data_IF_445371199498
#
_entry.id   IF_445371199498
#
_cell.length_a   1.000
_cell.length_b   1.000
_cell.length_c   1.000
_cell.angle_alpha   90.00
_cell.angle_beta   90.00
_cell.angle_gamma   90.00
#
_symmetry.space_group_name_H-M   'P 1'
#
loop_
_entity.id
_entity.type
_entity.pdbx_description
1 polymer ?
#
# COMPACT_ATOMS: atom_id res chain seq x y z
N UNK A 1 -17.77 -87.64 -12.88
CA UNK A 1 -17.95 -86.51 -13.60
C UNK A 1 -17.74 -85.23 -13.49
N UNK A 2 -17.40 -84.48 -13.68
CA UNK A 2 -17.57 -83.28 -13.08
C UNK A 2 -17.13 -82.08 -14.09
N UNK A 3 -18.00 -81.46 -14.30
CA UNK A 3 -18.65 -80.33 -15.30
C UNK A 3 -17.78 -78.89 -14.16
N UNK A 4 -17.10 -78.77 -14.54
CA UNK A 4 -16.37 -76.94 -13.57
C UNK A 4 -17.38 -76.03 -14.05
N UNK A 5 -17.88 -75.28 -13.34
CA UNK A 5 -18.96 -74.27 -14.21
C UNK A 5 -17.75 -73.02 -13.54
N UNK A 6 -17.44 -72.52 -14.68
CA UNK A 6 -16.31 -71.06 -14.72
C UNK A 6 -17.38 -70.13 -14.63
N UNK A 7 -17.68 -69.50 -13.57
CA UNK A 7 -18.38 -67.98 -13.48
C UNK A 7 -17.31 -67.19 -13.75
N UNK A 8 -17.81 -66.73 -14.97
CA UNK A 8 -16.86 -65.12 -15.97
C UNK A 8 -17.79 -64.22 -14.53
N UNK A 9 -16.39 -63.75 -13.22
CA UNK A 9 -16.71 -62.55 -12.60
C UNK A 9 -16.35 -61.83 -13.83
N UNK A 10 -17.31 -60.97 -14.61
CA UNK A 10 -16.96 -59.71 -15.49
C UNK A 10 -16.46 -58.61 -14.21
N UNK A 11 -15.30 -58.66 -13.76
CA UNK A 11 -14.90 -57.26 -12.77
C UNK A 11 -15.49 -56.04 -13.54
N UNK A 12 -16.60 -55.68 -13.50
CA UNK A 12 -16.63 -54.17 -13.94
C UNK A 12 -15.98 -53.16 -12.90
N UNK A 13 -14.56 -53.64 -13.50
CA UNK A 13 -13.53 -51.93 -13.28
C UNK A 13 -14.46 -50.32 -13.81
N UNK A 14 -15.52 -49.99 -12.78
CA UNK A 14 -15.49 -48.54 -12.99
C UNK A 14 -14.47 -47.79 -12.77
N UNK A 15 -14.27 -47.74 -14.05
CA UNK A 15 -12.98 -46.25 -13.83
C UNK A 15 -13.84 -45.14 -13.50
N UNK A 16 -13.40 -44.91 -12.34
CA UNK A 16 -13.64 -43.58 -11.33
C UNK A 16 -12.50 -42.47 -11.92
N UNK A 17 -13.07 -42.32 -13.41
CA UNK A 17 -12.13 -41.44 -13.57
C UNK A 17 -12.76 -39.85 -12.66
N UNK A 18 -11.81 -39.80 -11.91
CA UNK A 18 -11.77 -39.02 -11.04
C UNK A 18 -11.11 -37.46 -12.05
N UNK A 19 -12.48 -36.52 -12.51
CA UNK A 19 -12.37 -35.61 -13.47
C UNK A 19 -11.04 -34.72 -12.23
N UNK A 20 -10.08 -34.93 -12.21
CA UNK A 20 -9.55 -33.65 -12.03
C UNK A 20 -10.27 -32.66 -12.80
N UNK A 21 -11.06 -32.01 -12.39
CA UNK A 21 -11.69 -30.59 -12.96
C UNK A 21 -10.38 -29.70 -13.12
N UNK A 22 -9.73 -29.42 -14.08
CA UNK A 22 -8.76 -28.16 -14.07
C UNK A 22 -9.75 -26.96 -13.90
N UNK A 23 -9.16 -26.26 -12.63
CA UNK A 23 -10.01 -24.97 -12.24
C UNK A 23 -9.75 -24.19 -13.28
N UNK A 24 -10.87 -23.96 -14.54
CA UNK A 24 -9.99 -23.22 -15.20
C UNK A 24 -9.39 -21.75 -14.56
N UNK A 25 -8.35 -21.66 -15.59
CA UNK A 25 -7.49 -20.69 -14.97
C UNK A 25 -8.58 -19.02 -15.04
N UNK A 26 -8.82 -19.06 -14.02
CA UNK A 26 -9.43 -17.47 -13.56
C UNK A 26 -8.85 -16.41 -14.10
N UNK A 27 -9.25 -15.88 -15.53
CA UNK A 27 -8.83 -14.73 -16.21
C UNK A 27 -9.41 -13.71 -15.89
N UNK A 28 -8.82 -12.97 -14.86
CA UNK A 28 -8.87 -11.73 -14.36
C UNK A 28 -8.25 -10.24 -15.10
N UNK A 29 -9.62 -9.50 -15.89
CA UNK A 29 -8.78 -8.42 -16.69
C UNK A 29 -9.15 -6.98 -16.56
N UNK A 30 -9.90 -7.03 -15.28
CA UNK A 30 -10.44 -5.71 -14.74
C UNK A 30 -11.00 -5.75 -13.48
N UNK A 31 -11.75 -4.76 -12.66
CA UNK A 31 -12.67 -4.37 -11.68
C UNK A 31 -13.44 -5.53 -11.72
N UNK A 32 -14.31 -5.69 -12.60
CA UNK A 32 -15.52 -6.36 -12.70
C UNK A 32 -15.54 -7.96 -12.51
N UNK A 33 -13.75 -8.50 -12.90
CA UNK A 33 -13.86 -9.84 -12.75
C UNK A 33 -13.46 -9.97 -11.37
N UNK A 34 -13.29 -9.04 -10.54
CA UNK A 34 -13.19 -9.47 -8.66
C UNK A 34 -14.11 -9.98 -8.08
N UNK A 35 -15.48 -9.83 -8.85
CA UNK A 35 -16.78 -10.23 -8.28
C UNK A 35 -16.53 -11.88 -7.86
N UNK A 36 -16.67 -12.43 -6.37
CA UNK A 36 -16.54 -13.50 -6.29
C UNK A 36 -15.61 -14.14 -5.58
N UNK A 37 -14.29 -13.26 -5.92
CA UNK A 37 -12.78 -13.74 -6.05
C UNK A 37 -12.24 -13.62 -4.75
N UNK A 38 -10.78 -14.56 -4.10
CA UNK A 38 -10.32 -14.25 -3.67
C UNK A 38 -9.10 -12.82 -3.43
N UNK A 39 -9.29 -11.62 -2.97
CA UNK A 39 -8.44 -10.50 -3.45
C UNK A 39 -7.63 -10.24 -2.24
N UNK A 40 -6.57 -9.75 -2.03
CA UNK A 40 -5.76 -9.51 -1.29
C UNK A 40 -5.74 -7.79 -1.42
N UNK A 41 -5.35 -7.53 -0.44
CA UNK A 41 -5.69 -5.86 0.06
C UNK A 41 -4.31 -5.58 1.15
N UNK A 42 -4.07 -4.53 1.39
CA UNK A 42 -3.34 -3.93 2.70
C UNK A 42 -4.35 -3.67 3.61
N UNK A 43 -3.90 -4.06 4.87
CA UNK A 43 -5.18 -3.58 5.97
C UNK A 43 -4.87 -2.07 6.14
N UNK A 44 -6.17 -1.51 5.82
CA UNK A 44 -6.58 0.00 6.66
C UNK A 44 -6.40 0.92 5.29
N UNK A 45 -5.50 0.56 4.29
CA UNK A 45 -5.65 0.97 2.94
C UNK A 45 -7.11 1.23 1.96
N UNK A 46 -6.97 2.52 1.53
CA UNK A 46 -7.87 2.30 0.20
C UNK A 46 -8.75 1.08 -0.97
N UNK A 47 -7.08 0.64 -1.07
CA UNK A 47 -7.29 -0.46 -1.73
C UNK A 47 -8.40 -1.62 -1.24
N UNK A 48 -8.22 -1.74 -0.01
CA UNK A 48 -8.87 -2.84 1.29
C UNK A 48 -11.02 -2.01 0.89
N UNK A 49 -10.67 -0.78 1.34
CA UNK A 49 -11.61 0.30 0.99
C UNK A 49 -12.83 -0.53 -0.29
N UNK A 50 -11.96 -0.14 -1.13
CA UNK A 50 -12.36 0.14 -2.83
C UNK A 50 -13.31 -1.85 -2.81
N UNK A 51 -11.84 -2.71 -2.64
CA UNK A 51 -12.21 -4.06 -2.59
C UNK A 51 -13.19 -4.59 -1.79
N UNK A 52 -13.97 -4.19 -0.75
CA UNK A 52 -14.75 -4.44 0.32
C UNK A 52 -16.09 -4.28 -0.83
N UNK A 53 -16.19 -3.03 -1.60
CA UNK A 53 -17.88 -2.69 -2.04
C UNK A 53 -17.67 -3.26 -3.25
N UNK A 54 -16.63 -4.45 -3.87
CA UNK A 54 -16.68 -5.70 -4.71
C UNK A 54 -17.88 -6.93 -4.14
N UNK A 55 -19.18 -6.75 -5.04
CA UNK A 55 -19.96 -8.22 -4.31
C UNK A 55 -19.39 -9.18 -4.58
N UNK A 56 -19.44 -9.79 -3.77
CA UNK A 56 -19.23 -11.55 -3.28
C UNK A 56 -17.76 -11.54 -2.94
N UNK A 57 -17.15 -10.38 -3.16
CA UNK A 57 -15.71 -10.30 -2.89
C UNK A 57 -15.38 -11.28 -1.90
N UNK A 58 -14.12 -12.05 -2.10
CA UNK A 58 -13.52 -12.70 -0.20
C UNK A 58 -11.85 -12.03 -0.06
N UNK A 59 -12.18 -11.33 0.68
CA UNK A 59 -11.09 -10.54 1.04
C UNK A 59 -10.30 -11.09 1.74
N UNK A 60 -8.47 -10.79 1.95
CA UNK A 60 -7.95 -11.48 2.64
C UNK A 60 -6.85 -10.06 3.00
N UNK A 61 -7.20 -9.45 4.02
CA UNK A 61 -6.24 -8.29 4.52
C UNK A 61 -4.93 -8.70 5.16
N UNK A 62 -4.04 -8.16 4.57
CA UNK A 62 -2.53 -8.33 4.98
C UNK A 62 -1.77 -6.90 5.64
N UNK A 63 -0.80 -7.38 6.34
CA UNK A 63 -0.02 -6.18 7.10
C UNK A 63 0.72 -5.37 6.47
N UNK A 64 1.42 -6.32 5.27
CA UNK A 64 2.09 -5.32 3.98
C UNK A 64 1.48 -5.97 2.74
N UNK A 65 1.94 -4.50 1.94
CA UNK A 65 1.35 -4.44 0.31
C UNK A 65 2.65 -5.82 -0.42
N UNK A 66 3.72 -6.10 0.55
CA UNK A 66 4.45 -7.44 0.58
C UNK A 66 4.20 -8.86 0.83
N UNK A 67 3.40 -9.17 1.59
CA UNK A 67 2.71 -10.03 2.30
C UNK A 67 1.65 -10.48 1.34
N UNK A 68 1.23 -9.13 0.63
CA UNK A 68 -0.26 -9.43 -0.45
C UNK A 68 0.43 -9.93 -1.81
N UNK A 69 1.28 -9.33 -2.25
CA UNK A 69 2.36 -10.00 -2.93
C UNK A 69 2.87 -11.31 -3.08
N UNK A 70 3.37 -11.63 -2.00
CA UNK A 70 3.87 -12.95 -1.66
C UNK A 70 2.50 -14.09 -1.56
N UNK A 71 1.87 -13.88 -1.44
CA UNK A 71 -0.34 -14.32 -1.00
C UNK A 71 -0.46 -14.72 -2.33
N UNK A 72 -0.23 -13.46 -3.72
CA UNK A 72 -0.32 -13.54 -5.05
C UNK A 72 0.32 -14.21 -5.49
N UNK A 73 1.26 -14.72 -5.34
CA UNK A 73 2.65 -15.27 -6.02
C UNK A 73 2.08 -16.63 -5.81
N UNK A 74 2.22 -17.12 -4.30
CA UNK A 74 2.04 -18.16 -4.12
C UNK A 74 0.42 -19.19 -4.55
N UNK A 75 -0.47 -18.07 -5.38
CA UNK A 75 -2.20 -18.76 -5.33
C UNK A 75 -3.13 -18.69 -4.56
N UNK A 76 -2.34 -17.88 -3.44
CA UNK A 76 -3.36 -18.30 -2.05
C UNK A 76 -4.63 -16.77 -2.14
N UNK A 77 -4.44 -15.72 -3.02
CA UNK A 77 -5.44 -15.15 -3.47
C UNK A 77 -5.16 -14.92 -5.08
N UNK A 78 -6.47 -14.40 -5.62
CA UNK A 78 -6.38 -14.71 -7.31
C UNK A 78 -5.73 -13.32 -7.67
N UNK A 79 -6.16 -12.36 -7.17
CA UNK A 79 -5.85 -10.69 -7.49
C UNK A 79 -5.26 -9.75 -5.98
N UNK A 80 -4.61 -8.53 -6.34
CA UNK A 80 -4.57 -7.81 -5.47
C UNK A 80 -5.04 -6.73 -5.49
N UNK A 81 -5.49 -5.43 -4.82
CA UNK A 81 -6.00 -4.54 -4.71
C UNK A 81 -4.72 -4.00 -4.17
N UNK A 82 -3.87 -2.93 -4.81
CA UNK A 82 -2.26 -1.87 -3.94
C UNK A 82 -2.34 -0.84 -4.71
N UNK A 83 -1.95 0.05 -4.22
CA UNK A 83 -1.56 1.40 -4.76
C UNK A 83 -0.22 1.36 -6.02
N UNK A 84 -0.18 1.70 -7.05
CA UNK A 84 0.65 1.89 -8.23
C UNK A 84 2.11 1.72 -8.09
N UNK A 85 2.47 2.80 -7.33
CA UNK A 85 4.12 2.68 -6.60
C UNK A 85 4.56 1.49 -6.68
N UNK A 86 4.37 0.82 -5.05
CA UNK A 86 4.10 -0.53 -4.62
C UNK A 86 3.77 -1.77 -5.13
N UNK A 87 2.90 -1.55 -6.28
CA UNK A 87 2.61 -2.83 -7.06
C UNK A 87 3.73 -2.83 -8.46
N UNK A 88 4.09 -1.58 -8.80
CA UNK A 88 5.49 -1.47 -9.88
C UNK A 88 6.73 -2.24 -9.13
N UNK A 89 6.86 -2.04 -7.46
CA UNK A 89 7.83 -2.63 -7.32
C UNK A 89 7.53 -4.03 -6.66
N UNK A 90 6.67 -4.66 -6.04
CA UNK A 90 6.42 -5.77 -6.44
C UNK A 90 6.18 -6.78 -7.58
N UNK A 91 5.92 -6.13 -8.85
CA UNK A 91 5.71 -6.79 -10.36
C UNK A 91 7.34 -6.91 -10.63
N UNK A 92 8.18 -6.10 -10.49
CA UNK A 92 9.85 -5.86 -10.69
C UNK A 92 10.31 -6.99 -10.44
N UNK A 93 9.83 -7.44 -8.82
CA UNK A 93 10.91 -8.53 -8.36
C UNK A 93 10.46 -9.59 -8.37
N UNK A 94 8.89 -9.76 -9.25
CA UNK A 94 8.11 -11.19 -9.40
C UNK A 94 7.82 -11.43 -10.45
N UNK A 95 9.02 -11.93 -11.13
CA UNK A 95 8.68 -12.83 -12.70
C UNK A 95 7.08 -13.35 -13.41
N UNK A 96 5.94 -13.79 -12.07
CA UNK A 96 5.18 -14.17 -12.69
C UNK A 96 4.23 -13.54 -12.16
N UNK A 97 3.86 -12.03 -11.81
CA UNK A 97 3.08 -11.10 -11.37
C UNK A 97 3.07 -10.07 -12.48
N UNK A 98 2.12 -9.63 -13.20
CA UNK A 98 1.64 -8.31 -14.15
C UNK A 98 0.93 -7.35 -12.90
N UNK A 99 0.33 -6.23 -13.42
CA UNK A 99 -0.42 -5.19 -13.47
C UNK A 99 -1.37 -4.71 -14.31
N UNK A 100 -2.37 -4.83 -14.07
CA UNK A 100 -3.66 -4.49 -15.43
C UNK A 100 -3.76 -3.75 -15.79
N UNK A 101 -3.72 -2.76 -16.96
CA UNK A 101 -3.56 -1.79 -17.60
C UNK A 101 -5.02 -0.26 -17.17
N UNK A 102 -6.14 -1.03 -16.64
CA UNK A 102 -6.92 -0.37 -16.05
C UNK A 102 -7.17 0.01 -14.74
N UNK A 103 -7.08 1.08 -14.47
CA UNK A 103 -6.99 2.42 -13.29
C UNK A 103 -8.05 1.92 -12.44
N UNK A 104 -8.17 1.28 -11.46
CA UNK A 104 -8.91 1.36 -10.22
C UNK A 104 -9.56 3.00 -9.82
N UNK A 105 -8.73 3.63 -9.53
CA UNK A 105 -9.30 4.72 -8.77
C UNK A 105 -7.90 5.72 -8.88
N UNK A 106 -8.36 7.02 -8.88
CA UNK A 106 -7.38 8.03 -8.42
C UNK A 106 -7.19 8.64 -7.17
N UNK A 107 -6.30 9.33 -6.65
CA UNK A 107 -6.04 9.37 -4.88
C UNK A 107 -4.98 10.44 -4.89
N UNK A 108 -5.52 11.61 -3.90
CA UNK A 108 -4.74 12.45 -3.37
C UNK A 108 -3.74 11.87 -1.87
N UNK A 109 -2.92 12.08 -1.92
CA UNK A 109 -2.26 11.84 -0.78
C UNK A 109 -2.03 13.32 0.06
N UNK A 110 -1.88 13.65 1.23
CA UNK A 110 -1.85 14.18 2.07
C UNK A 110 -1.67 13.99 3.25
N UNK A 111 -0.68 14.77 4.17
CA UNK A 111 -0.60 14.74 5.90
C UNK A 111 -1.73 14.76 6.59
N UNK A 112 -1.70 13.85 7.39
CA UNK A 112 -2.83 14.43 8.68
C UNK A 112 -2.55 14.21 9.86
N UNK A 113 -3.69 15.39 10.35
CA UNK A 113 -3.22 15.91 11.86
C UNK A 113 -4.48 16.05 12.34
N UNK A 114 -4.44 15.79 14.06
CA UNK A 114 -5.39 16.04 14.81
C UNK A 114 -6.18 16.31 14.73
N UNK A 115 -7.72 16.23 15.17
CA UNK A 115 -8.80 17.42 14.75
C UNK A 115 -8.48 18.37 15.90
N UNK A 116 -8.77 19.49 14.72
CA UNK A 116 -8.60 20.41 15.62
C UNK A 116 -7.01 21.36 16.53
N UNK A 117 -6.39 20.28 15.94
CA UNK A 117 -4.93 21.35 15.71
C UNK A 117 -4.46 22.03 13.92
N UNK A 118 -5.42 22.97 14.14
CA UNK A 118 -5.17 23.89 13.23
C UNK A 118 -3.63 24.72 12.92
N UNK A 119 -3.11 25.02 14.08
CA UNK A 119 -2.08 25.47 14.00
C UNK A 119 -0.71 24.40 13.30
N UNK A 120 -0.35 23.10 13.90
CA UNK A 120 0.42 22.47 12.57
C UNK A 120 -0.25 22.25 11.72
N UNK A 121 -1.79 21.97 11.56
CA UNK A 121 -1.88 22.27 9.77
C UNK A 121 -1.33 23.04 9.09
N UNK A 122 -1.97 24.56 9.91
CA UNK A 122 -1.30 25.64 8.66
C UNK A 122 0.32 25.37 8.80
N UNK A 123 0.93 25.24 9.81
CA UNK A 123 2.69 25.11 9.82
C UNK A 123 3.03 23.94 8.38
N UNK A 124 2.33 22.67 8.44
CA UNK A 124 2.59 22.18 7.02
C UNK A 124 2.23 22.75 6.08
N UNK A 125 0.87 23.24 6.10
CA UNK A 125 0.73 23.32 4.52
C UNK A 125 1.87 24.88 4.17
N UNK A 126 1.97 25.63 4.79
CA UNK A 126 2.68 26.53 4.71
C UNK A 126 4.35 26.10 4.03
N UNK A 127 4.51 24.77 4.93
CA UNK A 127 6.10 24.38 4.31
C UNK A 127 5.91 23.43 3.05
N UNK A 128 5.07 22.68 3.02
CA UNK A 128 4.38 22.05 1.62
C UNK A 128 4.35 23.63 0.62
N UNK A 129 3.63 24.42 0.53
CA UNK A 129 3.87 26.06 -0.11
C UNK A 129 4.79 26.22 -0.82
N UNK A 130 5.77 26.19 0.37
CA UNK A 130 7.47 26.81 0.53
C UNK A 130 8.25 25.90 -0.58
N UNK A 131 8.04 24.76 -0.11
CA UNK A 131 9.00 23.61 -1.10
C UNK A 131 8.31 23.60 -2.16
N UNK A 132 7.17 23.85 -2.52
CA UNK A 132 6.96 23.77 -4.17
C UNK A 132 7.30 24.92 -4.73
N UNK A 133 7.48 26.04 -3.71
CA UNK A 133 7.74 27.58 -4.66
C UNK A 133 8.94 27.93 -5.18
N UNK A 134 9.78 27.04 -4.04
CA UNK A 134 11.22 27.00 -4.09
C UNK A 134 12.16 25.95 -4.92
N UNK A 135 11.12 25.23 -5.33
CA UNK A 135 11.97 23.94 -6.18
C UNK A 135 12.55 22.91 -5.10
N UNK A 136 12.06 22.84 -4.08
CA UNK A 136 12.57 22.10 -3.03
C UNK A 136 11.75 20.76 -3.18
N UNK A 137 10.33 20.61 -3.26
CA UNK A 137 9.45 19.52 -3.83
C UNK A 137 10.25 18.91 -5.16
N UNK A 138 10.48 19.44 -5.86
CA UNK A 138 10.70 19.15 -7.52
C UNK A 138 12.07 18.34 -7.36
N UNK A 139 13.01 18.74 -6.13
CA UNK A 139 14.45 18.26 -6.45
C UNK A 139 14.13 16.87 -4.86
N UNK A 140 13.04 16.89 -4.33
CA UNK A 140 12.23 15.71 -3.53
C UNK A 140 11.90 14.77 -4.29
N UNK A 141 10.94 15.09 -5.29
CA UNK A 141 10.22 14.11 -6.00
C UNK A 141 11.21 13.23 -7.23
N UNK A 142 12.71 14.09 -7.47
CA UNK A 142 13.22 13.68 -8.87
C UNK A 142 14.21 13.10 -7.94
N UNK A 143 14.63 13.20 -7.04
CA UNK A 143 15.45 12.15 -5.81
C UNK A 143 14.64 10.48 -6.05
N UNK A 144 13.36 10.72 -5.40
CA UNK A 144 12.73 9.61 -4.97
C UNK A 144 11.56 8.74 -6.02
N UNK A 145 11.78 9.28 -7.28
CA UNK A 145 11.18 9.14 -8.23
C UNK A 145 11.77 9.47 -9.98
N UNK A 146 12.69 8.99 -9.57
CA UNK A 146 13.38 9.62 -11.31
C UNK A 146 12.98 8.94 -12.19
N UNK A 147 12.46 9.69 -13.24
CA UNK A 147 12.30 9.23 -14.64
C UNK A 147 13.06 7.98 -14.74
N UNK A 148 14.66 8.22 -14.91
CA UNK A 148 15.56 7.56 -14.92
C UNK A 148 16.85 7.21 -14.19
N UNK A 149 17.05 5.90 -13.82
CA UNK A 149 18.36 5.72 -12.90
C UNK A 149 17.36 4.86 -11.36
N UNK A 150 18.26 5.31 -10.31
CA UNK A 150 17.91 4.81 -9.09
C UNK A 150 17.83 6.06 -8.43
N UNK A 151 16.81 5.53 -6.92
CA UNK A 151 16.72 6.55 -5.97
C UNK A 151 18.02 6.63 -5.08
N UNK A 152 18.25 8.12 -5.62
CA UNK A 152 19.16 9.31 -4.48
C UNK A 152 18.56 10.19 -3.17
N UNK A 153 18.82 8.80 -2.22
CA UNK A 153 18.10 9.90 -0.86
C UNK A 153 18.75 11.33 -0.70
N UNK A 154 18.11 12.14 -0.52
CA UNK A 154 19.18 13.67 -0.28
C UNK A 154 19.17 13.77 1.44
N UNK A 155 20.59 14.13 1.42
CA UNK A 155 20.83 14.48 2.75
C UNK A 155 19.76 15.78 3.51
N UNK A 156 18.96 15.81 4.45
CA UNK A 156 18.77 17.01 5.03
C UNK A 156 18.66 16.88 6.32
N UNK A 157 20.11 18.28 6.55
CA UNK A 157 20.29 18.17 7.28
C UNK A 157 19.29 18.58 8.95
N UNK A 158 19.35 18.16 10.18
CA UNK A 158 18.36 18.24 11.03
C UNK A 158 18.24 19.77 11.57
N UNK A 159 17.44 20.66 11.71
CA UNK A 159 17.77 22.00 12.46
C UNK A 159 16.53 22.34 13.61
N UNK A 160 17.05 21.99 14.62
CA UNK A 160 15.93 22.19 15.44
C UNK A 160 16.12 23.28 16.93
N UNK A 161 16.62 24.58 16.21
CA UNK A 161 16.62 25.86 17.42
C UNK A 161 15.83 25.66 18.79
N UNK A 162 14.49 25.26 18.81
CA UNK A 162 13.45 25.29 20.30
C UNK A 162 13.87 24.20 20.97
N UNK A 163 14.30 23.36 20.31
CA UNK A 163 14.56 22.23 21.03
C UNK A 163 13.11 20.65 21.07
N UNK A 164 12.08 21.23 20.70
CA UNK A 164 11.28 20.64 20.59
C UNK A 164 11.25 19.55 20.04
N UNK A 165 10.57 18.21 19.99
CA UNK A 165 10.59 17.32 19.38
C UNK A 165 9.08 17.32 18.65
N UNK A 166 8.93 16.58 17.62
CA UNK A 166 6.85 16.61 16.27
C UNK A 166 7.79 14.85 16.16
N UNK A 167 6.77 13.97 16.12
CA UNK A 167 6.90 12.85 15.68
C UNK A 167 5.76 12.54 14.58
N UNK A 168 6.30 11.80 13.71
CA UNK A 168 6.10 11.21 12.64
C UNK A 168 5.83 9.51 12.83
N UNK A 169 4.27 10.20 12.53
CA UNK A 169 3.50 8.02 12.65
C UNK A 169 3.89 7.82 10.98
N UNK A 170 4.60 6.74 10.37
CA UNK A 170 4.61 5.76 9.41
C UNK A 170 4.79 4.58 9.24
N UNK A 171 4.38 4.43 7.68
CA UNK A 171 4.47 2.52 7.81
C UNK A 171 5.85 2.46 6.73
N UNK A 172 6.97 1.98 7.24
CA UNK A 172 8.09 1.73 6.43
C UNK A 172 8.19 0.79 5.94
N UNK A 173 7.27 -0.06 4.89
CA UNK A 173 7.50 -0.84 3.64
C UNK A 173 6.99 -0.38 2.78
N UNK A 174 7.10 1.01 1.96
CA UNK A 174 6.32 1.81 1.12
C UNK A 174 7.41 2.47 0.03
N UNK A 175 8.25 1.82 -0.22
CA UNK A 175 8.98 2.87 -0.99
C UNK A 175 8.05 3.02 -2.86
N UNK A 176 8.35 4.47 -3.13
CA UNK A 176 9.65 5.28 -2.49
C UNK A 176 9.23 6.80 -1.18
N UNK A 177 8.31 6.51 -0.96
CA UNK A 177 7.16 7.19 0.12
C UNK A 177 8.21 7.40 1.52
N UNK A 178 8.06 5.89 2.12
CA UNK A 178 8.77 5.94 3.24
C UNK A 178 9.28 4.33 3.57
N UNK A 179 10.27 3.59 3.40
CA UNK A 179 11.22 2.44 3.69
C UNK A 179 12.03 2.16 4.63
N UNK A 180 12.54 1.28 4.93
CA UNK A 180 13.87 0.73 6.01
C UNK A 180 14.72 0.71 4.99
N UNK A 181 15.94 1.92 4.94
CA UNK A 181 17.53 1.49 4.48
C UNK A 181 18.06 1.22 6.09
N UNK A 182 19.09 0.03 5.70
CA UNK A 182 19.77 -0.16 6.80
C UNK A 182 19.16 -0.56 8.31
N UNK A 183 19.05 0.60 9.03
CA UNK A 183 18.49 1.03 10.25
C UNK A 183 17.69 2.27 10.72
N UNK A 184 17.43 2.76 9.47
CA UNK A 184 16.39 4.17 9.23
C UNK A 184 15.58 3.94 8.20
N UNK A 185 14.66 4.73 8.61
CA UNK A 185 13.48 5.01 7.79
C UNK A 185 13.54 6.00 6.85
N UNK A 186 13.59 5.89 5.59
CA UNK A 186 13.53 7.21 4.83
C UNK A 186 12.67 7.00 3.81
N UNK A 187 12.82 8.06 2.91
CA UNK A 187 11.88 8.30 1.77
C UNK A 187 11.27 9.95 1.30
N UNK A 188 10.40 9.60 0.55
CA UNK A 188 9.88 11.08 0.03
C UNK A 188 9.00 11.57 1.50
N UNK A 189 8.17 11.57 1.86
CA UNK A 189 7.35 11.52 3.06
C UNK A 189 8.08 11.67 4.61
N UNK A 190 9.16 10.46 4.54
CA UNK A 190 10.05 11.37 5.88
C UNK A 190 11.09 12.60 5.52
N UNK A 191 11.50 12.44 4.03
CA UNK A 191 12.33 13.88 3.54
C UNK A 191 11.26 15.48 3.82
N UNK A 192 10.65 14.76 3.37
CA UNK A 192 9.26 16.08 3.47
C UNK A 192 9.42 16.18 5.29
N UNK A 193 8.62 15.55 5.80
CA UNK A 193 8.84 15.42 7.10
C UNK A 193 9.65 16.12 7.91
N UNK A 194 10.93 15.72 7.56
CA UNK A 194 12.04 16.95 7.84
C UNK A 194 12.27 18.18 7.68
N UNK A 195 11.86 18.04 6.22
CA UNK A 195 12.07 19.78 5.90
C UNK A 195 10.69 20.59 7.04
N UNK A 196 9.47 19.58 7.11
CA UNK A 196 8.51 20.57 7.89
C UNK A 196 8.97 21.11 9.28
N UNK A 197 9.53 19.98 9.93
CA UNK A 197 10.29 19.49 11.26
C UNK A 197 11.36 20.84 11.34
N UNK A 198 12.17 21.22 10.54
CA UNK A 198 13.09 22.51 10.06
C UNK A 198 12.31 23.76 10.22
N UNK A 199 10.98 23.59 9.47
CA UNK A 199 10.64 25.07 9.52
C UNK A 199 9.88 25.20 10.47
N UNK A 200 9.47 24.03 11.23
CA UNK A 200 8.94 24.78 12.84
C UNK A 200 10.10 24.83 13.93
N UNK A 201 11.35 24.54 13.61
CA UNK A 201 12.78 24.55 14.49
C UNK A 201 12.08 23.27 15.44
N UNK A 202 11.95 22.34 14.80
CA UNK A 202 11.46 21.10 15.94
C UNK A 202 12.47 20.08 15.06
N UNK A 203 12.54 18.98 16.15
CA UNK A 203 13.17 17.78 16.05
C UNK A 203 12.36 17.11 14.85
N UNK A 204 12.48 16.22 14.34
CA UNK A 204 11.59 14.96 13.75
C UNK A 204 11.94 13.45 14.42
N UNK A 205 10.62 13.01 15.28
CA UNK A 205 11.18 11.77 15.96
C UNK A 205 10.23 10.86 14.73
N UNK A 206 10.63 9.82 14.04
CA UNK A 206 10.35 8.67 13.45
C UNK A 206 9.80 7.51 14.01
N UNK A 207 8.20 7.67 13.99
CA UNK A 207 7.38 6.62 14.89
C UNK A 207 7.07 5.46 13.83
N UNK A 208 7.72 4.57 13.71
CA UNK A 208 7.13 3.22 12.57
C UNK A 208 6.22 2.16 13.53
N UNK A 209 4.85 2.18 12.59
CA UNK A 209 4.08 1.33 12.88
C UNK A 209 3.39 0.72 11.41
N UNK A 210 2.14 -0.42 11.77
CA UNK A 210 1.28 -0.49 10.59
C UNK A 210 0.40 0.30 10.39
N UNK A 211 0.36 0.68 8.99
CA UNK A 211 -0.18 1.41 8.23
C UNK A 211 -2.24 1.06 9.05
N UNK A 212 -2.61 0.52 9.37
CA UNK A 212 -3.85 0.42 9.84
C UNK A 212 -3.92 1.02 11.55
N UNK A 213 -2.44 1.20 12.04
CA UNK A 213 -2.41 1.01 13.24
C UNK A 213 -2.14 3.35 13.63
N UNK A 214 -2.04 3.75 12.03
CA UNK A 214 -1.57 5.03 12.31
C UNK A 214 -2.70 6.26 12.87
N UNK A 215 -4.32 6.14 11.74
CA UNK A 215 -4.95 7.02 12.80
C UNK A 215 -5.62 6.66 13.71
N UNK A 216 -5.09 5.94 14.43
CA UNK A 216 -5.83 5.29 16.08
C UNK A 216 -4.15 6.12 17.19
N UNK A 217 -3.16 6.14 16.56
CA UNK A 217 -1.90 6.59 17.25
C UNK A 217 -1.77 8.20 17.24
N UNK A 218 -2.45 9.13 16.50
CA UNK A 218 -2.63 10.17 15.70
C UNK A 218 -3.45 10.67 17.24
N UNK A 219 -4.74 10.27 16.93
CA UNK A 219 -6.08 10.71 17.75
C UNK A 219 -5.13 10.46 19.30
N UNK A 220 -4.32 9.12 19.52
CA UNK A 220 -4.16 9.17 21.25
C UNK A 220 -3.27 10.08 21.50
N UNK A 221 -2.52 10.87 20.48
CA UNK A 221 -1.09 11.35 20.40
C UNK A 221 -0.10 10.82 20.62
N UNK A 222 -0.03 9.85 20.32
CA UNK A 222 1.32 8.97 20.07
C UNK A 222 2.64 9.21 18.92
N UNK A 223 1.75 9.69 18.01
CA UNK A 223 2.50 10.68 17.05
C UNK A 223 1.70 12.58 17.01
N UNK A 224 2.40 13.03 16.50
CA UNK A 224 1.93 14.36 15.81
C UNK A 224 1.28 14.75 14.55
N UNK A 225 1.46 13.98 13.75
CA UNK A 225 0.92 13.84 12.48
C UNK A 225 1.60 12.87 11.70
N UNK A 226 0.75 12.20 10.15
CA UNK A 226 1.03 11.25 9.34
C UNK A 226 1.63 11.31 8.39
N UNK A 227 2.55 11.11 7.51
CA UNK A 227 2.83 11.09 6.11
C UNK A 227 3.18 9.57 5.94
N UNK A 228 2.61 9.04 5.34
CA UNK A 228 2.34 7.41 4.60
C UNK A 228 2.16 7.37 3.77
N UNK A 229 1.94 8.06 2.65
CA UNK A 229 1.26 7.87 1.31
C UNK A 229 -0.63 7.87 1.68
N UNK A 230 -1.11 8.24 2.61
CA UNK A 230 -1.88 8.20 3.15
C UNK A 230 -3.35 9.43 2.10
N UNK A 231 -4.02 8.47 1.51
CA UNK A 231 -4.89 8.77 0.75
C UNK A 231 -5.91 9.56 1.61
N UNK A 232 -6.91 10.58 0.90
CA UNK A 232 -7.92 11.52 1.49
C UNK A 232 -8.78 11.15 1.36
N UNK A 233 -9.71 10.16 1.98
CA UNK A 233 -10.93 10.14 2.08
C UNK A 233 -12.25 10.95 2.82
N UNK A 234 -13.19 10.50 2.60
CA UNK A 234 -14.38 11.39 3.22
C UNK A 234 -14.57 10.35 5.03
N UNK A 235 -14.14 9.22 5.21
CA UNK A 235 -14.23 8.50 6.01
C UNK A 235 -13.64 8.55 7.14
N UNK A 236 -11.67 8.93 6.67
CA UNK A 236 -10.77 9.31 7.17
C UNK A 236 -10.81 11.16 7.55
N UNK A 237 -11.51 11.85 7.04
CA UNK A 237 -12.19 13.30 7.61
C UNK A 237 -12.71 13.30 8.51
N UNK A 238 -13.38 12.23 8.97
CA UNK A 238 -14.33 12.17 10.20
C UNK A 238 -13.41 12.63 11.20
N UNK A 239 -11.93 11.68 11.56
CA UNK A 239 -11.33 11.29 12.32
C UNK A 239 -10.27 12.24 12.49
N UNK A 240 -9.77 12.66 11.02
CA UNK A 240 -8.21 13.55 11.22
C UNK A 240 -8.96 14.96 10.28
N UNK A 241 -7.73 15.54 10.46
CA UNK A 241 -7.94 16.94 8.91
C UNK A 241 -6.58 16.47 8.28
N UNK A 242 -6.36 16.82 6.95
CA UNK A 242 -5.72 16.48 5.86
C UNK A 242 -5.12 17.74 5.35
N UNK A 243 -3.81 18.08 5.23
CA UNK A 243 -3.31 19.05 4.52
C UNK A 243 -3.43 19.33 3.44
N UNK A 244 -3.18 19.84 2.37
CA UNK A 244 -3.14 20.08 1.15
C UNK A 244 -2.25 18.94 0.59
N UNK A 245 -3.04 18.32 -0.87
CA UNK A 245 -2.19 17.29 -0.89
C UNK A 245 -0.97 17.53 -1.75
N UNK A 246 0.26 16.55 -1.81
CA UNK A 246 0.96 16.70 -2.07
C UNK A 246 1.28 15.52 -2.91
N UNK A 247 0.94 14.31 -3.86
CA UNK A 247 0.78 13.73 -4.44
C UNK A 247 -0.55 13.09 -4.66
N UNK A 248 -0.55 12.78 -5.83
CA UNK A 248 -1.29 12.35 -7.04
C UNK A 248 -0.98 10.53 -7.16
N UNK A 249 -1.84 9.73 -6.71
CA UNK A 249 -1.52 8.34 -6.66
C UNK A 249 -2.67 7.28 -7.39
N UNK A 250 -2.81 6.02 -7.43
CA UNK A 250 -3.59 5.19 -7.97
C UNK A 250 -3.98 4.32 -7.69
N UNK A 251 -4.89 3.40 -7.67
CA UNK A 251 -5.11 2.32 -6.95
C UNK A 251 -5.13 0.95 -8.40
N UNK A 252 -4.27 0.04 -8.29
CA UNK A 252 -4.05 -0.66 -9.50
C UNK A 252 -4.63 -2.24 -8.83
N UNK A 253 -4.78 -3.03 -9.93
CA UNK A 253 -5.37 -4.52 -9.87
C UNK A 253 -3.59 -5.13 -10.55
N UNK A 254 -3.35 -6.20 -9.45
CA UNK A 254 -2.03 -7.27 -9.50
C UNK A 254 -2.40 -8.49 -9.72
N UNK A 255 -2.54 -9.46 -11.20
CA UNK A 255 -2.37 -10.89 -11.49
C UNK A 255 -1.51 -11.74 -11.56
N UNK A 256 -1.39 -12.72 -11.39
CA UNK A 256 -1.03 -13.66 -11.90
C UNK A 256 -0.93 -13.91 -13.50
N UNK A 257 0.82 -13.74 -13.96
CA UNK A 257 0.39 -13.98 -15.62
C UNK A 257 -0.12 -15.34 -16.32
#
# INVERSE_FOLDING_TARGET
>A
MKKIIYAVLAASVLLMASGCSKKGVVVINGADDLEGKKVGVQAGTTGEIYASDIPDVKLSSFKSGIDAGLALSAGIVGAIVLDELRAKEIVKRSRNLMILEEEFSLEDYAIAVRKGDDNLLNAINASIARMKSDGTYDMLQNAFMPAEGEIVIPEISESAPNGKIIKLGTEPSFPPFEYTEGTKVVGFDVSQSQIIANDMGCKLEVVAMNFDSLIAALQSGAVDFIAAGMTVTEERKESVNFSEPYYQSKQVIIVRK
#
